data_IF_172714756036
#
_entry.id   IF_172714756036
#
_cell.length_a   1.000
_cell.length_b   1.000
_cell.length_c   1.000
_cell.angle_alpha   90.00
_cell.angle_beta   90.00
_cell.angle_gamma   90.00
#
_symmetry.space_group_name_H-M   'P 1'
#
loop_
_entity.id
_entity.type
_entity.pdbx_description
1 polymer ?
#
# COMPACT_ATOMS: atom_id res chain seq x y z
N UNK A 1 -2.18 25.01 -3.36
CA UNK A 1 -3.25 24.19 -2.86
C UNK A 1 -3.31 22.62 -3.83
N UNK A 2 -2.94 22.01 -3.27
CA UNK A 2 -2.63 20.63 -3.92
C UNK A 2 -4.04 20.27 -4.37
N UNK A 3 -4.41 19.64 -5.86
CA UNK A 3 -6.32 19.61 -6.39
C UNK A 3 -5.57 18.10 -6.47
N UNK A 4 -6.81 17.19 -5.87
CA UNK A 4 -6.42 15.76 -5.69
C UNK A 4 -7.95 15.11 -6.78
N UNK A 5 -7.31 14.82 -8.43
CA UNK A 5 -8.60 14.34 -9.14
C UNK A 5 -9.04 12.89 -8.70
N UNK A 6 -10.17 12.30 -8.79
CA UNK A 6 -10.73 10.95 -9.03
C UNK A 6 -11.29 10.94 -9.48
N UNK A 7 -11.28 9.83 -10.30
CA UNK A 7 -12.08 9.43 -11.75
C UNK A 7 -13.54 9.05 -11.10
N UNK A 8 -14.63 8.78 -11.36
CA UNK A 8 -15.38 7.96 -11.34
C UNK A 8 -15.73 6.42 -11.19
N UNK A 9 -14.57 6.04 -12.00
CA UNK A 9 -14.06 4.90 -12.28
C UNK A 9 -13.47 4.03 -10.72
N UNK A 10 -12.55 5.08 -10.12
CA UNK A 10 -11.80 5.15 -9.55
C UNK A 10 -12.88 5.32 -7.72
N UNK A 11 -13.53 6.21 -7.84
CA UNK A 11 -14.59 6.31 -6.69
C UNK A 11 -15.49 5.09 -6.82
N UNK A 12 -15.77 4.37 -7.91
CA UNK A 12 -16.64 3.12 -8.06
C UNK A 12 -15.59 1.83 -7.21
N UNK A 13 -14.23 1.87 -7.95
CA UNK A 13 -13.62 0.80 -7.63
C UNK A 13 -13.15 0.70 -5.89
N UNK A 14 -13.28 2.15 -5.29
CA UNK A 14 -12.87 2.16 -4.06
C UNK A 14 -13.64 2.00 -2.86
N UNK A 15 -15.42 2.18 -3.74
CA UNK A 15 -16.43 1.94 -3.15
C UNK A 15 -16.74 0.33 -2.77
N UNK A 16 -16.65 -0.16 -3.99
CA UNK A 16 -16.60 -1.92 -4.13
C UNK A 16 -15.63 -1.98 -3.05
N UNK A 17 -14.16 -1.67 -2.89
CA UNK A 17 -13.19 -2.10 -1.94
C UNK A 17 -13.22 -1.84 -0.35
N UNK A 18 -14.80 -1.17 -0.38
CA UNK A 18 -14.79 -0.49 0.96
C UNK A 18 -13.84 0.48 1.39
N UNK A 19 -13.22 1.23 0.84
CA UNK A 19 -12.56 2.68 0.86
C UNK A 19 -13.23 3.98 0.95
N UNK A 20 -13.45 4.81 1.70
CA UNK A 20 -14.01 5.55 1.18
C UNK A 20 -13.22 6.87 1.02
N UNK A 21 -13.90 7.85 0.30
CA UNK A 21 -12.82 9.05 -1.32
C UNK A 21 -11.99 9.70 0.27
N UNK A 22 -12.41 9.49 1.57
CA UNK A 22 -12.00 10.82 2.05
C UNK A 22 -10.44 10.16 2.66
N UNK A 23 -10.66 9.18 2.72
CA UNK A 23 -9.27 8.10 2.97
C UNK A 23 -8.32 8.00 1.97
N UNK A 24 -8.60 7.96 0.79
CA UNK A 24 -8.02 8.60 -0.36
C UNK A 24 -6.74 9.68 -0.64
N UNK A 25 -7.54 11.23 0.01
CA UNK A 25 -7.16 11.93 -0.11
C UNK A 25 -6.17 12.02 1.28
N UNK A 26 -6.62 11.67 2.53
CA UNK A 26 -5.92 11.65 3.60
C UNK A 26 -4.20 10.88 3.38
N UNK A 27 -4.22 9.82 2.42
CA UNK A 27 -3.52 8.70 1.95
C UNK A 27 -2.33 9.69 1.68
N UNK A 28 -2.81 9.81 0.11
CA UNK A 28 -1.94 11.17 -0.36
C UNK A 28 -1.73 12.37 0.26
N UNK A 29 -2.07 12.33 1.23
CA UNK A 29 -1.90 14.09 1.45
C UNK A 29 -0.61 13.92 2.45
N UNK A 30 -1.22 12.56 3.65
CA UNK A 30 0.18 12.10 4.17
C UNK A 30 1.78 11.70 3.06
N UNK A 31 1.33 10.71 2.24
CA UNK A 31 2.51 11.09 1.47
C UNK A 31 2.85 11.74 0.96
N UNK A 32 2.20 12.93 0.46
CA UNK A 32 2.72 13.64 -0.12
C UNK A 32 4.00 15.12 0.98
N UNK A 33 3.04 14.57 2.15
CA UNK A 33 3.27 15.90 3.06
C UNK A 33 4.95 15.12 3.77
N UNK A 34 4.81 13.77 4.18
CA UNK A 34 5.86 13.58 5.15
C UNK A 34 7.18 12.97 3.90
N UNK A 35 7.02 12.39 2.63
CA UNK A 35 7.89 11.94 1.52
C UNK A 35 7.61 10.41 1.91
N UNK A 36 6.84 9.86 2.66
CA UNK A 36 6.34 8.36 3.12
C UNK A 36 5.61 7.44 1.75
N UNK A 37 6.64 7.56 0.93
CA UNK A 37 6.05 7.31 -0.75
C UNK A 37 6.93 6.20 -1.43
N UNK A 38 7.04 5.36 -2.45
CA UNK A 38 7.59 4.87 -3.27
C UNK A 38 6.89 5.29 -4.27
N UNK A 39 7.92 5.56 -5.91
CA UNK A 39 7.76 6.30 -6.92
C UNK A 39 7.90 5.50 -7.45
N UNK A 40 7.39 5.13 -8.73
CA UNK A 40 7.56 4.00 -9.91
C UNK A 40 7.38 5.19 -11.04
N UNK A 41 8.39 5.44 -12.38
CA UNK A 41 8.21 6.12 -13.38
C UNK A 41 7.25 7.57 -12.99
N UNK A 42 5.80 8.21 -13.36
CA UNK A 42 5.26 9.04 -13.11
C UNK A 42 4.22 9.28 -12.06
N UNK A 43 4.20 7.68 -11.52
CA UNK A 43 3.22 7.11 -10.13
C UNK A 43 3.74 7.22 -8.96
N UNK A 44 3.22 7.53 -8.01
CA UNK A 44 3.36 7.29 -6.39
C UNK A 44 2.74 6.39 -5.64
N UNK A 45 3.06 5.52 -4.93
CA UNK A 45 2.40 4.50 -3.87
C UNK A 45 2.70 4.93 -2.58
N UNK A 46 1.58 5.67 -1.75
CA UNK A 46 1.53 6.15 -0.25
C UNK A 46 0.51 4.86 0.10
N UNK A 47 1.22 4.89 1.34
CA UNK A 47 0.00 3.84 2.10
C UNK A 47 0.15 4.44 3.88
N UNK A 48 -1.09 4.44 4.29
CA UNK A 48 -1.41 4.65 6.22
C UNK A 48 -2.15 3.91 6.10
N UNK A 49 -2.00 3.38 7.60
CA UNK A 49 -3.12 2.94 8.64
C UNK A 49 -4.32 3.85 9.40
N UNK A 50 -5.08 3.12 9.05
CA UNK A 50 -6.54 4.42 9.38
C UNK A 50 -6.99 2.95 10.08
N UNK A 51 -7.57 3.35 11.27
CA UNK A 51 -7.17 2.38 12.68
C UNK A 51 -7.11 0.91 12.28
N UNK A 52 -7.78 0.16 12.17
CA UNK A 52 -7.28 -1.21 12.03
C UNK A 52 -7.30 -1.73 10.36
N UNK A 53 -7.16 -0.72 9.09
CA UNK A 53 -7.54 -1.00 7.97
C UNK A 53 -5.69 0.07 7.19
N UNK A 54 -5.04 -1.03 6.52
CA UNK A 54 -4.10 -0.18 6.15
C UNK A 54 -4.32 0.48 4.96
N UNK A 55 -4.45 1.30 4.35
CA UNK A 55 -5.07 1.78 3.18
C UNK A 55 -4.07 2.37 2.06
N UNK A 56 -3.53 1.66 0.92
CA UNK A 56 -2.60 2.09 -0.08
C UNK A 56 -3.41 2.63 -1.78
N UNK A 57 -2.63 3.85 -2.09
CA UNK A 57 -3.14 4.28 -3.07
C UNK A 57 -1.96 4.69 -4.21
N UNK A 58 -2.46 4.64 -4.88
CA UNK A 58 -1.73 5.02 -6.31
C UNK A 58 -1.86 5.87 -6.92
N UNK A 59 -1.03 7.17 -7.01
CA UNK A 59 -1.48 8.27 -7.86
C UNK A 59 -0.18 8.27 -8.77
N UNK A 60 -0.87 10.12 -9.72
CA UNK A 60 0.34 10.62 -10.42
C UNK A 60 0.74 11.93 -10.18
N UNK A 61 1.52 12.66 -10.26
CA UNK A 61 1.53 13.90 -9.20
C UNK A 61 2.38 14.15 -10.89
N UNK A 62 1.27 16.26 -11.11
CA UNK A 62 1.96 16.63 -12.27
C UNK A 62 1.83 18.09 -11.37
N UNK A 63 2.37 18.48 -10.90
CA UNK A 63 2.77 19.69 -10.43
C UNK A 63 2.19 19.89 -8.67
N UNK A 64 0.68 20.61 -8.84
CA UNK A 64 0.07 20.37 -8.12
C UNK A 64 -1.31 19.99 -8.17
N UNK A 65 -1.52 19.09 -9.29
CA UNK A 65 -2.25 18.02 -9.88
C UNK A 65 -2.03 16.98 -9.15
N UNK A 66 -2.81 15.79 -8.43
CA UNK A 66 -2.87 14.14 -8.35
C UNK A 66 -3.84 13.92 -9.19
N UNK A 67 -3.72 13.11 -9.74
CA UNK A 67 -4.77 11.95 -10.43
C UNK A 67 -4.44 10.63 -9.81
N UNK A 68 -5.55 10.20 -9.07
CA UNK A 68 -5.05 8.56 -8.63
C UNK A 68 -6.03 7.77 -9.47
N UNK A 69 -4.91 6.74 -9.32
CA UNK A 69 -4.78 5.76 -10.59
C UNK A 69 -5.67 4.33 -10.04
N UNK A 70 -5.16 4.08 -8.89
CA UNK A 70 -6.12 3.46 -8.10
C UNK A 70 -6.07 2.80 -6.38
N UNK A 71 -6.80 2.15 -5.13
CA UNK A 71 -6.88 2.46 -4.23
C UNK A 71 -7.40 0.84 -3.97
N UNK A 72 -6.28 -0.16 -2.60
CA UNK A 72 -6.33 -0.91 -2.08
C UNK A 72 -6.44 -1.37 -0.90
N UNK A 73 -6.46 -2.27 -0.20
CA UNK A 73 -6.43 -2.26 1.52
C UNK A 73 -6.90 -3.24 2.07
N UNK A 74 -6.63 -3.55 3.36
CA UNK A 74 -6.37 -5.18 3.87
C UNK A 74 -6.12 -4.41 5.71
N UNK A 75 -7.13 -5.31 6.34
CA UNK A 75 -7.13 -5.65 7.70
C UNK A 75 -6.63 -6.26 8.92
N UNK A 76 -5.03 -6.92 7.51
CA UNK A 76 -4.07 -7.27 7.89
C UNK A 76 -3.13 -6.36 9.04
N UNK A 77 -2.68 -6.95 10.10
CA UNK A 77 -2.05 -6.11 11.31
C UNK A 77 -0.56 -6.20 10.96
N UNK A 78 0.21 -5.35 10.08
CA UNK A 78 1.98 -5.37 9.75
C UNK A 78 2.58 -5.36 10.96
N UNK A 79 3.62 -6.91 11.05
CA UNK A 79 4.65 -6.91 11.77
C UNK A 79 5.87 -6.43 10.96
N UNK A 80 7.02 -6.98 11.50
CA UNK A 80 8.19 -7.22 10.89
C UNK A 80 8.53 -7.91 9.63
N UNK A 81 8.96 -7.23 8.61
CA UNK A 81 10.19 -7.28 7.61
C UNK A 81 10.60 -8.62 7.41
N UNK A 82 10.34 -9.15 7.33
CA UNK A 82 11.79 -10.57 7.24
C UNK A 82 12.21 -11.17 5.98
N UNK A 83 13.21 -11.98 5.32
CA UNK A 83 14.01 -12.33 3.87
C UNK A 83 14.14 -11.32 3.22
N UNK A 84 14.77 -10.06 3.17
CA UNK A 84 15.10 -9.15 2.44
C UNK A 84 16.05 -10.03 0.95
N UNK A 85 15.69 -9.67 -0.15
CA UNK A 85 16.05 -10.26 -1.12
C UNK A 85 17.24 -9.52 -2.42
N UNK A 86 18.66 -8.85 -2.05
CA UNK A 86 19.19 -7.59 -2.03
C UNK A 86 19.60 -7.59 -3.61
N UNK A 87 19.37 -8.80 -4.46
CA UNK A 87 19.48 -8.98 -5.69
C UNK A 87 18.12 -9.11 -6.45
N UNK A 88 17.54 -8.75 -5.88
CA UNK A 88 15.80 -9.08 -6.64
C UNK A 88 14.82 -7.58 -6.30
N UNK A 89 15.84 -6.40 -7.19
CA UNK A 89 15.23 -5.04 -7.55
C UNK A 89 13.98 -5.10 -7.70
N UNK A 90 13.25 -4.04 -7.40
CA UNK A 90 12.01 -4.09 -7.61
C UNK A 90 11.49 -2.42 -8.42
N UNK A 91 11.27 -2.30 -9.27
CA UNK A 91 10.73 -0.90 -10.16
C UNK A 91 10.98 -0.02 -8.95
N UNK A 92 10.01 0.13 -8.00
CA UNK A 92 10.00 1.19 -7.22
C UNK A 92 11.11 1.72 -6.08
N UNK A 93 11.10 2.98 -6.32
CA UNK A 93 12.12 3.79 -5.52
C UNK A 93 11.37 4.33 -4.21
N UNK A 94 12.05 3.96 -2.80
CA UNK A 94 11.97 5.40 -1.70
C UNK A 94 12.01 6.37 -2.14
N UNK A 95 10.93 7.53 -1.74
CA UNK A 95 11.09 8.83 -2.10
C UNK A 95 12.04 9.26 -0.76
N UNK A 96 12.21 8.82 0.32
CA UNK A 96 13.23 9.43 1.46
C UNK A 96 14.54 8.94 1.07
N UNK A 97 14.95 7.83 0.55
CA UNK A 97 16.18 6.90 0.60
C UNK A 97 16.76 7.31 -0.78
N UNK A 98 15.88 7.58 -1.65
CA UNK A 98 16.10 7.36 -3.52
C UNK A 98 16.89 6.18 -3.78
N UNK A 99 16.54 4.88 -2.88
CA UNK A 99 17.04 3.88 -3.68
C UNK A 99 16.22 3.29 -4.04
N UNK A 100 15.95 2.18 -4.72
CA UNK A 100 14.98 0.74 -5.33
C UNK A 100 14.82 0.00 -4.11
N UNK A 101 13.53 -0.07 -3.84
CA UNK A 101 12.81 -1.08 -2.75
C UNK A 101 13.62 -3.04 -3.52
N UNK A 102 13.36 -4.11 -2.68
CA UNK A 102 14.11 -5.44 -3.14
C UNK A 102 12.69 -5.82 -2.39
N UNK A 103 12.54 -7.12 -3.46
CA UNK A 103 11.71 -7.90 -2.67
C UNK A 103 11.98 -8.81 -0.93
N UNK A 104 11.25 -8.89 -0.44
CA UNK A 104 10.98 -9.71 0.67
C UNK A 104 9.56 -10.20 1.59
N UNK A 105 9.39 -10.52 2.68
CA UNK A 105 8.73 -11.03 3.33
C UNK A 105 8.07 -9.89 4.28
N UNK A 106 6.97 -9.97 5.06
CA UNK A 106 6.28 -9.57 6.10
C UNK A 106 5.39 -10.77 6.70
N UNK A 107 5.78 -10.49 8.29
CA UNK A 107 5.07 -11.31 8.97
C UNK A 107 3.87 -10.04 9.26
N UNK A 108 2.25 -10.74 8.32
CA UNK A 108 1.50 -10.28 8.80
C UNK A 108 0.41 -11.18 9.47
N UNK A 109 -0.58 -10.44 10.91
CA UNK A 109 -1.67 -10.96 11.51
C UNK A 109 -2.96 -10.30 11.54
N UNK A 110 -3.90 -12.15 11.28
CA UNK A 110 -5.16 -11.36 11.36
C UNK A 110 -5.80 -12.26 12.25
N UNK A 111 -6.74 -11.78 13.53
CA UNK A 111 -7.44 -12.72 14.04
C UNK A 111 -6.89 -13.67 15.44
N UNK A 112 -5.27 -13.26 15.54
CA UNK A 112 -4.44 -14.52 15.87
C UNK A 112 -3.23 -14.76 15.17
N UNK A 113 -3.96 -15.20 14.04
CA UNK A 113 -2.88 -16.30 13.37
C UNK A 113 -1.61 -15.11 12.36
N UNK A 114 -0.90 -15.66 12.63
CA UNK A 114 0.71 -15.08 11.64
C UNK A 114 0.86 -15.84 10.46
N UNK A 115 1.04 -15.15 9.44
CA UNK A 115 1.65 -15.26 8.13
C UNK A 115 2.56 -14.32 7.27
N UNK A 116 3.71 -15.18 6.84
CA UNK A 116 3.88 -14.20 5.64
C UNK A 116 3.36 -14.18 4.54
N UNK A 117 3.91 -12.73 4.29
CA UNK A 117 3.33 -12.36 2.82
C UNK A 117 4.78 -11.60 2.09
N UNK A 118 4.86 -11.47 0.81
CA UNK A 118 5.32 -11.21 -0.16
C UNK A 118 4.96 -9.78 0.13
N UNK A 119 6.10 -8.80 0.27
CA UNK A 119 6.18 -7.18 0.11
C UNK A 119 7.60 -6.83 -0.77
N UNK A 120 7.69 -5.43 -0.95
CA UNK A 120 8.68 -4.52 -0.94
C UNK A 120 9.12 -3.71 0.25
N UNK A 121 10.73 -3.92 0.36
CA UNK A 121 11.14 -3.20 1.27
C UNK A 121 12.24 -2.36 0.76
N UNK A 122 12.56 -1.18 1.31
CA UNK A 122 13.25 -0.24 1.18
C UNK A 122 14.44 -0.47 2.03
N UNK A 123 15.66 -1.24 1.54
CA UNK A 123 16.90 -1.82 2.12
C UNK A 123 17.51 -0.47 3.24
N UNK A 124 17.27 0.78 3.00
CA UNK A 124 17.77 1.92 3.96
C UNK A 124 17.45 1.96 5.23
N UNK A 125 15.46 2.37 4.57
CA UNK A 125 14.91 3.06 6.42
C UNK A 125 14.07 1.82 6.23
N UNK A 126 13.98 0.56 5.51
CA UNK A 126 12.83 -0.46 6.22
C UNK A 126 11.34 -0.26 5.60
N UNK A 127 10.87 0.99 5.05
CA UNK A 127 10.02 0.98 4.74
C UNK A 127 9.37 0.34 3.66
N UNK A 128 8.39 -0.25 4.15
CA UNK A 128 7.70 -1.69 3.46
C UNK A 128 6.55 -1.01 2.77
N UNK A 129 5.87 -2.03 1.77
CA UNK A 129 4.75 -1.59 0.85
C UNK A 129 3.98 -3.18 0.32
N UNK A 130 2.99 -3.27 0.19
CA UNK A 130 2.43 -4.58 -0.76
C UNK A 130 1.96 -3.76 -2.05
N UNK A 131 1.78 -4.79 -3.00
CA UNK A 131 1.33 -4.53 -4.14
C UNK A 131 0.10 -4.70 -4.23
N UNK A 132 -0.55 -4.34 -5.14
CA UNK A 132 -1.80 -4.74 -5.29
C UNK A 132 -2.59 -5.34 -5.05
N UNK A 133 -2.45 -6.49 -6.05
CA UNK A 133 -2.40 -7.76 -6.34
C UNK A 133 -1.99 -9.00 -5.18
N UNK A 134 -1.12 -8.40 -4.50
CA UNK A 134 -0.98 -9.10 -3.05
C UNK A 134 -1.98 -8.53 -2.50
N UNK A 135 -2.43 -7.27 -1.88
CA UNK A 135 -3.80 -7.00 -1.09
C UNK A 135 -4.67 -7.56 -1.42
N UNK A 136 -5.19 -7.32 -2.93
CA UNK A 136 -6.41 -8.20 -3.62
C UNK A 136 -6.91 -9.16 -3.61
N UNK A 137 -5.50 -10.02 -3.65
CA UNK A 137 -5.68 -11.60 -3.84
C UNK A 137 -5.00 -12.36 -2.83
N UNK A 138 -3.88 -12.46 -2.74
CA UNK A 138 -3.64 -13.11 -1.07
C UNK A 138 -4.03 -12.77 0.54
N UNK A 139 -3.64 -11.35 0.27
CA UNK A 139 -3.83 -11.09 1.93
C UNK A 139 -5.67 -10.78 2.00
N UNK A 140 -6.47 -10.67 1.04
CA UNK A 140 -8.17 -10.82 0.94
C UNK A 140 -8.32 -12.42 1.26
N UNK A 141 -7.83 -13.30 0.30
CA UNK A 141 -7.73 -14.67 0.48
C UNK A 141 -7.34 -15.41 1.68
N UNK A 142 -6.72 -15.51 2.10
CA UNK A 142 -6.20 -15.59 3.89
C UNK A 142 -6.93 -14.63 4.98
N UNK A 143 -7.54 -14.06 4.86
CA UNK A 143 -8.15 -13.28 5.62
C UNK A 143 -9.98 -14.11 5.78
N UNK A 144 -10.42 -13.63 4.40
CA UNK A 144 -11.49 -14.65 4.45
C UNK A 144 -11.59 -15.70 4.64
N UNK A 145 -10.16 -16.90 4.28
CA UNK A 145 -10.44 -18.06 4.99
C UNK A 145 -10.34 -17.85 6.52
N UNK A 146 -9.64 -17.46 7.23
CA UNK A 146 -9.73 -16.82 8.84
C UNK A 146 -11.19 -16.42 9.49
N UNK A 147 -11.62 -15.43 8.27
CA UNK A 147 -12.81 -15.22 8.93
C UNK A 147 -13.60 -16.60 9.02
N UNK A 148 -14.10 -17.44 8.09
CA UNK A 148 -14.76 -19.02 7.95
C UNK A 148 -14.41 -19.78 9.11
N UNK A 149 -13.11 -19.82 9.27
CA UNK A 149 -12.34 -21.15 10.12
C UNK A 149 -13.11 -20.31 12.11
N UNK A 150 -13.39 -18.92 11.85
CA UNK A 150 -13.90 -19.00 13.36
C UNK A 150 -15.43 -18.87 13.47
N UNK A 151 -16.27 -18.96 11.98
CA UNK A 151 -17.57 -18.85 11.96
C UNK A 151 -18.69 -20.32 12.32
#
# INVERSE_FOLDING_TARGET
>A
MVEINISDEVKKLAEERGIPVEQLKEVVQQGEATGEKLIFEDQNLAKKQIGTTTVYVVYKRSGDVIDVVTAYSHRMEEKEVTDPVPDDVQPWRCNKCNKNTVRASMNVSYLGITRQAPTMVCPDCGASYFEEHIVTKTLCTAMCLFEKKRA
#
